data_IF_086128624185
#
_entry.id   IF_086128624185
#
_cell.length_a   1.000
_cell.length_b   1.000
_cell.length_c   1.000
_cell.angle_alpha   90.00
_cell.angle_beta   90.00
_cell.angle_gamma   90.00
#
_symmetry.space_group_name_H-M   'P 1'
#
loop_
_entity.id
_entity.type
_entity.pdbx_description
1 polymer ?
#
# COMPACT_ATOMS: atom_id res chain seq x y z
N UNK A 1 19.56 -23.47 -10.64
CA UNK A 1 20.72 -22.63 -11.16
C UNK A 1 21.50 -22.60 -9.90
N UNK A 2 23.00 -22.06 -10.20
CA UNK A 2 24.00 -21.61 -8.82
C UNK A 2 24.52 -20.52 -8.96
N UNK A 3 25.41 -19.47 -8.46
CA UNK A 3 25.59 -18.52 -8.93
C UNK A 3 26.99 -18.79 -7.89
N UNK A 4 28.42 -17.90 -8.83
CA UNK A 4 29.64 -18.18 -7.87
C UNK A 4 29.79 -16.48 -8.10
N UNK A 5 30.21 -15.74 -7.11
CA UNK A 5 30.87 -14.23 -6.71
C UNK A 5 32.32 -14.50 -6.56
N UNK A 6 33.26 -14.46 -7.34
CA UNK A 6 34.27 -14.06 -7.06
C UNK A 6 34.72 -12.69 -6.22
N UNK A 7 34.90 -12.42 -4.60
CA UNK A 7 35.36 -11.53 -4.03
C UNK A 7 36.60 -10.70 -4.50
N UNK A 8 38.17 -11.63 -5.44
CA UNK A 8 38.70 -10.78 -5.80
C UNK A 8 39.12 -10.78 -7.12
N UNK A 9 38.31 -11.20 -8.19
CA UNK A 9 38.64 -11.01 -9.70
C UNK A 9 36.95 -10.45 -10.17
N UNK A 10 36.13 -10.07 -9.48
CA UNK A 10 34.67 -9.73 -9.65
C UNK A 10 33.98 -10.53 -10.93
N UNK A 11 34.40 -11.72 -10.80
CA UNK A 11 33.47 -13.27 -11.72
C UNK A 11 32.62 -13.33 -11.24
N UNK A 12 31.37 -13.23 -12.22
CA UNK A 12 30.39 -13.76 -11.77
C UNK A 12 30.23 -14.66 -12.25
N UNK A 13 29.46 -16.15 -12.08
CA UNK A 13 28.99 -16.75 -13.62
C UNK A 13 28.15 -17.66 -12.81
N UNK A 14 27.35 -18.42 -13.44
CA UNK A 14 26.17 -19.37 -13.29
C UNK A 14 27.27 -21.22 -13.12
N UNK A 15 26.57 -21.60 -11.93
CA UNK A 15 27.00 -23.36 -11.87
C UNK A 15 26.22 -24.19 -11.87
N UNK A 16 26.50 -25.53 -11.57
CA UNK A 16 25.34 -26.48 -12.06
C UNK A 16 24.74 -26.43 -10.32
N UNK A 17 23.37 -26.84 -9.94
CA UNK A 17 22.67 -26.90 -8.85
C UNK A 17 23.42 -27.41 -7.52
N UNK A 18 23.58 -28.46 -8.31
CA UNK A 18 24.64 -29.56 -7.25
C UNK A 18 25.90 -29.57 -6.27
N UNK A 19 26.59 -28.43 -7.03
CA UNK A 19 27.42 -27.01 -6.60
C UNK A 19 27.08 -26.13 -5.66
N UNK A 20 25.92 -26.11 -5.54
CA UNK A 20 24.89 -24.73 -4.34
C UNK A 20 25.93 -25.48 -3.19
N UNK A 21 26.07 -24.47 -2.07
CA UNK A 21 26.38 -24.33 -0.84
C UNK A 21 28.16 -24.97 -0.70
N UNK A 22 28.46 -25.15 -1.85
CA UNK A 22 29.78 -25.76 -1.80
C UNK A 22 30.85 -24.14 -1.96
N UNK A 23 32.24 -24.52 -1.92
CA UNK A 23 33.26 -23.81 -1.97
C UNK A 23 33.93 -24.03 -3.79
N UNK A 24 34.39 -23.54 -4.61
CA UNK A 24 34.98 -23.86 -5.99
C UNK A 24 36.22 -23.05 -6.25
N UNK A 25 37.28 -23.61 -6.58
CA UNK A 25 38.38 -22.72 -7.65
C UNK A 25 37.61 -22.17 -8.42
N UNK A 26 37.40 -19.92 -8.49
CA UNK A 26 37.35 -19.27 -9.13
C UNK A 26 37.57 -20.02 -10.87
N UNK A 27 37.17 -19.61 -11.95
CA UNK A 27 37.45 -20.59 -13.43
C UNK A 27 38.23 -19.34 -13.45
N UNK A 28 38.58 -18.44 -13.56
CA UNK A 28 39.22 -16.76 -13.59
C UNK A 28 40.29 -16.77 -12.93
N UNK A 29 40.50 -16.94 -11.56
CA UNK A 29 41.56 -16.09 -10.67
C UNK A 29 42.27 -17.46 -9.91
N UNK A 30 41.32 -18.97 -9.82
CA UNK A 30 41.74 -20.14 -9.21
C UNK A 30 41.58 -20.05 -7.60
N UNK A 31 41.07 -18.74 -7.13
CA UNK A 31 40.58 -18.30 -5.88
C UNK A 31 39.53 -19.21 -5.22
N UNK A 32 39.60 -19.62 -4.28
CA UNK A 32 38.24 -20.23 -3.63
C UNK A 32 37.29 -19.64 -3.42
N UNK A 33 36.06 -19.75 -3.94
CA UNK A 33 35.19 -18.55 -3.82
C UNK A 33 33.69 -19.62 -3.64
N UNK A 34 32.64 -19.21 -3.16
CA UNK A 34 31.20 -19.72 -2.58
C UNK A 34 30.95 -19.66 -3.44
N UNK A 35 29.71 -21.08 -4.13
CA UNK A 35 28.61 -21.08 -4.83
C UNK A 35 27.72 -21.19 -3.74
N UNK A 36 26.41 -19.98 -4.39
CA UNK A 36 25.32 -19.66 -3.70
C UNK A 36 23.88 -20.64 -4.47
N UNK A 37 23.26 -20.77 -4.07
CA UNK A 37 21.36 -21.04 -4.82
C UNK A 37 21.59 -19.51 -5.44
N UNK A 38 20.72 -19.63 -6.58
CA UNK A 38 20.29 -18.12 -7.25
C UNK A 38 19.49 -17.46 -6.75
N UNK A 39 18.19 -17.83 -5.84
CA UNK A 39 17.67 -17.85 -5.47
C UNK A 39 17.86 -17.08 -3.68
N UNK A 40 18.40 -17.77 -2.93
CA UNK A 40 19.49 -16.69 -1.67
C UNK A 40 20.28 -15.87 -2.56
N UNK A 41 20.99 -15.79 -3.61
CA UNK A 41 22.22 -14.87 -4.34
C UNK A 41 21.18 -13.76 -4.60
N UNK A 42 19.85 -13.87 -4.98
CA UNK A 42 19.11 -12.87 -5.66
C UNK A 42 18.64 -12.23 -4.37
N UNK A 43 18.36 -13.03 -3.37
CA UNK A 43 17.57 -12.38 -2.02
C UNK A 43 18.82 -11.19 -1.27
N UNK A 44 19.79 -11.92 -1.05
CA UNK A 44 20.58 -11.21 -0.93
C UNK A 44 21.39 -9.59 -1.45
N UNK A 45 21.12 -10.43 -3.05
CA UNK A 45 21.58 -8.68 -3.90
C UNK A 45 20.33 -7.77 -4.07
N UNK A 46 19.28 -8.30 -3.56
CA UNK A 46 17.66 -7.62 -3.27
C UNK A 46 17.98 -6.68 -1.63
N UNK A 47 18.39 -7.16 -0.88
CA UNK A 47 18.49 -6.92 0.89
C UNK A 47 19.74 -5.81 0.83
N UNK A 48 20.82 -5.91 -0.25
CA UNK A 48 21.88 -4.86 -0.22
C UNK A 48 21.41 -3.76 -0.69
N UNK A 49 20.49 -4.04 -1.65
CA UNK A 49 20.06 -2.86 -3.14
C UNK A 49 19.17 -2.03 -2.33
N UNK A 50 17.84 -2.75 -1.50
CA UNK A 50 17.39 -1.88 -0.50
C UNK A 50 17.88 -0.95 0.35
N UNK A 51 19.16 -1.55 1.35
CA UNK A 51 19.76 -0.99 1.69
C UNK A 51 20.46 0.57 1.25
N UNK A 52 20.99 0.12 -0.01
CA UNK A 52 21.61 1.26 -0.76
C UNK A 52 20.69 2.42 -0.57
N UNK A 53 19.30 1.99 -1.35
CA UNK A 53 18.39 2.75 -1.91
C UNK A 53 17.80 3.85 -0.41
N UNK A 54 17.58 2.60 0.29
CA UNK A 54 17.58 3.97 2.09
C UNK A 54 18.63 4.81 2.51
N UNK A 55 19.65 4.41 2.12
CA UNK A 55 20.82 5.34 2.66
C UNK A 55 21.24 6.91 1.22
N UNK A 56 20.30 6.20 -0.10
CA UNK A 56 20.69 7.26 -0.88
C UNK A 56 19.13 8.34 -0.56
N UNK A 57 17.79 7.94 -0.06
CA UNK A 57 16.94 8.33 0.61
C UNK A 57 17.03 9.78 1.19
N UNK A 58 17.78 8.61 2.72
CA UNK A 58 18.22 9.56 3.93
C UNK A 58 19.40 10.86 3.62
N UNK A 59 20.23 10.45 2.52
CA UNK A 59 21.35 11.56 1.89
C UNK A 59 20.69 12.76 1.09
N UNK A 60 19.19 12.29 1.11
CA UNK A 60 18.65 13.31 0.03
C UNK A 60 17.79 14.00 0.33
N UNK A 61 17.21 14.15 2.18
CA UNK A 61 16.59 15.34 2.75
C UNK A 61 17.28 16.07 3.47
N UNK A 62 17.04 17.36 3.72
CA UNK A 62 17.70 18.42 3.83
C UNK A 62 17.28 18.26 5.23
N UNK A 63 18.46 18.72 5.98
CA UNK A 63 18.35 18.63 7.65
C UNK A 63 17.64 20.28 7.98
N UNK A 64 16.87 20.03 8.43
CA UNK A 64 16.38 21.33 9.42
C UNK A 64 16.63 20.89 10.75
N UNK A 65 17.10 22.09 11.19
CA UNK A 65 17.84 22.51 12.76
C UNK A 65 16.39 22.17 13.82
N UNK A 66 17.21 21.63 14.63
CA UNK A 66 16.43 21.02 16.03
C UNK A 66 15.70 22.14 17.02
N UNK A 67 14.50 22.61 17.52
CA UNK A 67 14.41 22.94 18.45
C UNK A 67 14.11 22.40 19.62
N UNK A 68 14.21 22.46 20.59
CA UNK A 68 14.15 21.65 22.15
C UNK A 68 12.67 22.52 22.97
N UNK A 69 12.44 21.58 23.11
CA UNK A 69 11.39 21.77 24.67
C UNK A 69 11.53 20.67 25.24
N UNK A 70 11.58 20.59 26.85
CA UNK A 70 11.59 19.71 27.93
C UNK A 70 10.02 20.00 28.72
N UNK A 71 10.27 18.46 29.21
CA UNK A 71 9.11 18.14 30.32
C UNK A 71 7.67 18.00 29.78
N UNK A 72 6.84 16.87 30.46
CA UNK A 72 7.26 16.00 31.30
C UNK A 72 6.94 14.74 31.03
N UNK A 73 7.21 14.07 31.89
CA UNK A 73 7.23 12.34 31.89
C UNK A 73 5.84 11.45 32.27
N UNK A 74 5.16 10.80 31.69
CA UNK A 74 4.36 9.21 32.06
C UNK A 74 4.90 8.02 31.39
N UNK A 75 4.75 6.76 32.05
CA UNK A 75 5.74 5.83 31.78
C UNK A 75 5.45 5.49 30.66
N UNK A 76 7.15 5.53 29.71
CA UNK A 76 7.35 4.84 28.87
C UNK A 76 7.12 3.52 28.48
N UNK A 77 5.94 3.29 27.77
CA UNK A 77 5.59 2.31 26.90
C UNK A 77 6.41 2.16 26.04
N UNK A 78 7.59 0.58 26.01
CA UNK A 78 8.44 0.50 24.56
C UNK A 78 7.89 1.09 23.48
N UNK A 79 8.74 1.67 22.64
CA UNK A 79 8.24 2.93 21.71
C UNK A 79 8.31 1.21 19.96
N UNK A 80 7.23 1.15 19.69
CA UNK A 80 7.29 0.16 18.52
C UNK A 80 8.70 0.50 18.24
N UNK A 81 9.42 -1.09 17.81
CA UNK A 81 10.69 -0.83 16.39
C UNK A 81 10.80 -0.02 15.52
N UNK A 82 11.72 0.85 15.29
CA UNK A 82 11.57 1.68 13.86
C UNK A 82 11.33 0.64 12.50
N UNK A 83 10.22 0.33 12.48
CA UNK A 83 9.51 -0.63 11.36
C UNK A 83 9.26 0.47 10.15
N UNK A 84 9.99 -0.09 8.81
CA UNK A 84 9.28 0.50 7.64
C UNK A 84 8.24 -0.16 7.13
N UNK A 85 7.45 0.69 7.19
CA UNK A 85 6.16 0.57 6.69
C UNK A 85 5.46 0.22 5.83
N UNK A 86 6.53 0.74 4.41
CA UNK A 86 6.21 1.18 2.98
C UNK A 86 7.32 -1.01 2.69
N UNK A 87 7.58 -1.95 3.38
CA UNK A 87 8.04 -2.64 3.11
C UNK A 87 8.55 -4.01 4.44
N UNK A 88 6.84 -3.93 4.45
CA UNK A 88 7.07 -5.14 6.06
C UNK A 88 5.75 -6.42 5.69
N UNK A 89 6.34 -7.25 6.46
CA UNK A 89 5.16 -8.18 6.82
C UNK A 89 5.19 -8.70 8.23
N UNK A 90 5.21 -7.64 8.78
CA UNK A 90 5.38 -7.60 10.53
C UNK A 90 4.15 -7.36 11.08
N UNK A 91 3.52 -6.34 9.80
CA UNK A 91 2.10 -6.07 10.14
C UNK A 91 1.39 -7.58 10.15
N UNK A 92 1.58 -8.53 9.05
CA UNK A 92 0.58 -9.88 8.77
C UNK A 92 0.77 -10.81 9.92
N UNK A 93 0.77 -10.26 10.58
CA UNK A 93 0.91 -11.38 12.32
C UNK A 93 -0.43 -11.43 12.81
N UNK A 94 -0.74 -12.57 13.41
CA UNK A 94 -1.29 -13.17 14.85
C UNK A 94 -1.40 -12.18 16.12
N UNK A 95 -0.60 -11.76 16.77
CA UNK A 95 -0.02 -10.67 17.50
C UNK A 95 -0.38 -9.55 16.89
N UNK A 96 -0.36 -8.63 15.91
CA UNK A 96 -0.58 -7.75 15.46
C UNK A 96 -2.33 -7.66 15.42
N UNK A 97 -2.89 -8.55 14.68
CA UNK A 97 -4.04 -8.71 14.72
C UNK A 97 -5.09 -9.27 16.08
N UNK A 98 -4.70 -9.85 16.85
CA UNK A 98 -5.20 -9.82 18.13
C UNK A 98 -6.10 -9.29 18.79
N UNK A 99 -5.62 -7.96 18.92
CA UNK A 99 -6.70 -6.37 19.43
C UNK A 99 -7.89 -6.61 18.81
N UNK A 100 -7.86 -6.64 17.32
CA UNK A 100 -8.97 -6.48 16.88
C UNK A 100 -10.17 -7.98 16.70
N UNK A 101 -9.34 -8.86 17.08
CA UNK A 101 -10.04 -10.12 17.19
C UNK A 101 -10.81 -9.38 19.00
N UNK A 102 -10.04 -9.33 19.59
CA UNK A 102 -10.35 -8.78 21.23
C UNK A 102 -11.68 -7.68 21.12
N UNK A 103 -11.53 -6.80 20.64
CA UNK A 103 -12.50 -5.62 20.07
C UNK A 103 -14.10 -6.31 19.99
N UNK A 104 -13.77 -7.06 18.66
CA UNK A 104 -15.11 -7.48 17.95
C UNK A 104 -15.76 -8.00 18.71
N UNK A 105 -14.85 -8.98 19.23
CA UNK A 105 -15.65 -10.58 20.50
C UNK A 105 -16.24 -9.51 21.48
N UNK A 106 -15.58 -8.32 22.25
CA UNK A 106 -16.75 -7.90 23.26
C UNK A 106 -17.88 -7.18 22.52
N UNK A 107 -18.33 -6.81 21.82
CA UNK A 107 -19.18 -6.28 20.95
C UNK A 107 -20.06 -7.97 20.26
N UNK A 108 -19.81 -9.01 20.59
CA UNK A 108 -20.31 -10.25 20.16
C UNK A 108 -20.58 -9.61 18.53
N UNK A 109 -19.12 -9.70 17.84
CA UNK A 109 -19.16 -10.01 16.25
C UNK A 109 -18.28 -10.70 16.20
N UNK A 110 -18.17 -11.51 14.90
CA UNK A 110 -17.30 -12.47 14.60
C UNK A 110 -16.59 -11.82 13.76
N UNK A 111 -15.06 -12.19 13.79
CA UNK A 111 -14.44 -11.60 12.41
C UNK A 111 -13.35 -12.15 11.78
N UNK A 112 -12.93 -12.06 10.58
CA UNK A 112 -12.22 -12.95 9.90
C UNK A 112 -11.03 -11.66 9.02
N UNK A 113 -10.17 -12.26 9.77
CA UNK A 113 -8.97 -10.92 9.06
C UNK A 113 -8.45 -12.12 7.98
N UNK A 114 -7.94 -11.39 6.95
CA UNK A 114 -7.15 -11.43 5.78
C UNK A 114 -5.49 -11.27 6.54
N UNK A 115 -4.64 -11.93 6.94
CA UNK A 115 -3.88 -11.64 7.96
C UNK A 115 -2.39 -10.26 6.79
N UNK A 116 -2.59 -11.50 5.72
CA UNK A 116 -1.52 -10.63 4.29
C UNK A 116 -2.31 -9.59 3.85
N UNK A 117 -3.64 -9.26 4.34
CA UNK A 117 -4.13 -8.23 3.67
C UNK A 117 -3.41 -6.72 3.59
N UNK A 118 -2.42 -6.60 4.86
CA UNK A 118 -1.63 -5.96 5.56
C UNK A 118 -0.45 -5.75 5.26
N UNK A 119 0.36 -7.20 4.20
CA UNK A 119 1.72 -7.10 3.96
C UNK A 119 2.74 -5.60 3.08
N UNK A 120 3.22 -5.15 3.51
CA UNK A 120 3.69 -4.37 2.46
C UNK A 120 5.02 -4.73 1.95
N UNK A 121 5.38 -5.86 2.03
CA UNK A 121 6.41 -6.00 1.02
C UNK A 121 6.55 -6.38 -0.26
N UNK A 122 5.12 -6.32 -1.16
CA UNK A 122 4.60 -6.09 -2.27
C UNK A 122 5.03 -4.41 -3.11
N UNK A 123 4.55 -4.18 -4.15
CA UNK A 123 4.29 -2.87 -4.73
C UNK A 123 2.87 -2.16 -4.33
N UNK A 124 2.30 -2.69 -3.91
CA UNK A 124 0.64 -2.27 -4.05
C UNK A 124 0.36 -0.90 -3.22
N UNK A 125 1.23 -0.82 -2.14
CA UNK A 125 1.32 0.45 -1.42
C UNK A 125 1.75 1.07 -1.94
N UNK A 126 2.99 1.33 -2.82
CA UNK A 126 3.98 2.53 -3.32
C UNK A 126 2.91 2.89 -4.91
N UNK A 127 2.50 1.73 -5.64
CA UNK A 127 1.21 2.15 -6.29
C UNK A 127 0.08 2.68 -5.95
N UNK A 128 -0.74 2.53 -5.14
CA UNK A 128 -1.57 3.25 -4.11
C UNK A 128 -1.26 4.79 -3.96
N UNK A 129 -0.59 4.91 -3.47
CA UNK A 129 0.30 5.81 -2.82
C UNK A 129 0.85 7.03 -3.79
N UNK A 130 1.14 6.73 -4.87
CA UNK A 130 1.06 7.36 -6.00
C UNK A 130 0.01 7.54 -7.04
N UNK A 131 -0.76 6.95 -6.62
CA UNK A 131 -2.23 7.07 -7.33
C UNK A 131 -2.32 8.40 -6.65
N UNK A 132 -3.23 8.21 -5.04
CA UNK A 132 -3.39 9.14 -3.94
C UNK A 132 -3.14 10.14 -4.13
N UNK A 133 -1.82 10.46 -4.38
CA UNK A 133 -0.77 11.73 -4.30
C UNK A 133 -1.04 12.62 -5.47
N UNK A 134 -1.48 11.68 -6.97
CA UNK A 134 -1.33 12.35 -8.02
C UNK A 134 -2.96 11.74 -8.57
N UNK A 135 -4.10 12.01 -8.02
CA UNK A 135 -5.12 11.49 -8.61
C UNK A 135 -5.80 11.55 -9.96
N UNK A 136 -5.82 13.45 -9.61
CA UNK A 136 -6.52 14.46 -10.47
C UNK A 136 -5.81 14.40 -12.04
N UNK A 137 -4.66 14.02 -12.09
CA UNK A 137 -3.44 13.61 -13.03
C UNK A 137 -3.23 11.87 -13.71
N UNK A 138 -3.83 11.28 -12.87
CA UNK A 138 -3.60 9.81 -12.64
C UNK A 138 -5.01 9.20 -13.74
N UNK A 139 -6.40 10.01 -13.17
CA UNK A 139 -7.37 8.89 -13.28
C UNK A 139 -7.48 8.47 -14.46
N UNK A 140 -7.31 9.30 -15.34
CA UNK A 140 -7.65 9.01 -17.22
C UNK A 140 -7.15 7.87 -17.16
N UNK A 141 -5.96 7.39 -16.81
CA UNK A 141 -4.89 6.39 -16.99
C UNK A 141 -5.45 5.02 -15.94
N UNK A 142 -6.21 5.58 -14.76
CA UNK A 142 -6.78 3.93 -13.87
C UNK A 142 -8.28 3.44 -14.67
N UNK A 143 -8.34 4.56 -14.96
CA UNK A 143 -9.99 4.28 -15.91
C UNK A 143 -9.95 3.40 -17.39
N UNK A 144 -8.82 4.00 -18.30
CA UNK A 144 -8.49 3.64 -19.00
C UNK A 144 -8.17 1.96 -18.91
N UNK A 145 -7.41 1.79 -17.94
CA UNK A 145 -6.76 0.42 -17.81
C UNK A 145 -7.57 -0.17 -17.08
N UNK A 146 -8.54 -0.29 -16.26
CA UNK A 146 -9.73 -0.85 -15.51
C UNK A 146 -10.83 -1.38 -16.64
N UNK A 147 -10.71 -0.32 -17.47
CA UNK A 147 -12.27 -0.64 -18.04
C UNK A 147 -11.33 -1.49 -19.63
N UNK A 148 -10.15 -1.40 -19.87
CA UNK A 148 -9.54 -2.31 -20.70
C UNK A 148 -9.92 -3.55 -20.20
N UNK A 149 -9.60 -3.50 -18.89
CA UNK A 149 -9.60 -4.94 -18.50
C UNK A 149 -10.69 -5.44 -18.05
N UNK A 150 -11.70 -4.82 -17.74
CA UNK A 150 -13.11 -5.77 -17.92
C UNK A 150 -13.78 -5.54 -19.44
N UNK A 151 -13.19 -5.36 -20.46
CA UNK A 151 -13.46 -5.91 -21.93
C UNK A 151 -12.92 -6.48 -22.08
N UNK A 152 -11.43 -7.81 -21.58
CA UNK A 152 -10.35 -8.16 -21.64
C UNK A 152 -9.66 -7.99 -23.27
N UNK A 153 -9.59 -6.73 -22.86
CA UNK A 153 -8.77 -6.48 -23.68
C UNK A 153 -7.13 -6.57 -23.65
N UNK A 154 -6.07 -7.32 -24.14
CA UNK A 154 -4.57 -7.62 -23.64
C UNK A 154 -3.36 -6.13 -23.64
N UNK A 155 -4.32 -4.97 -24.18
CA UNK A 155 -3.25 -4.12 -24.08
C UNK A 155 -3.96 -2.28 -24.46
N UNK A 156 -3.79 -1.55 -23.44
CA UNK A 156 -4.21 -0.10 -23.96
C UNK A 156 -3.46 0.92 -24.09
N UNK A 157 -4.03 1.52 -24.30
CA UNK A 157 -2.68 3.15 -25.19
C UNK A 157 -3.49 4.19 -24.64
N UNK A 158 -2.50 4.61 -23.63
CA UNK A 158 -2.56 6.29 -22.94
C UNK A 158 -2.26 7.59 -23.52
N UNK A 159 -2.69 8.57 -24.35
CA UNK A 159 -2.50 9.59 -25.10
C UNK A 159 -2.11 10.68 -24.25
N UNK A 160 -0.91 11.21 -24.77
CA UNK A 160 -0.36 12.35 -23.75
C UNK A 160 -0.86 13.87 -24.34
N UNK A 161 -1.03 13.96 -25.85
CA UNK A 161 -1.29 15.01 -26.70
C UNK A 161 -1.87 16.07 -26.10
N UNK A 162 -2.94 15.98 -25.27
CA UNK A 162 -3.73 16.91 -24.34
C UNK A 162 -3.40 17.19 -23.40
N UNK A 163 -2.06 16.91 -23.06
CA UNK A 163 -1.95 17.29 -21.55
C UNK A 163 -0.65 18.08 -21.29
N UNK A 164 -0.78 18.85 -20.45
CA UNK A 164 0.39 19.53 -19.50
C UNK A 164 1.63 19.45 -20.18
N UNK A 165 2.95 19.62 -20.43
CA UNK A 165 4.54 18.61 -20.11
C UNK A 165 4.78 18.23 -18.89
N UNK A 166 4.30 19.10 -17.40
CA UNK A 166 4.45 17.80 -16.37
C UNK A 166 3.19 16.71 -15.94
N UNK A 167 2.06 17.03 -16.76
CA UNK A 167 1.08 16.36 -16.61
C UNK A 167 1.25 14.88 -17.23
N UNK A 168 1.87 15.07 -18.64
CA UNK A 168 2.66 13.67 -19.75
C UNK A 168 3.87 13.16 -19.46
N UNK A 169 4.58 14.34 -18.47
CA UNK A 169 5.74 13.58 -17.99
C UNK A 169 5.43 12.31 -16.59
N UNK A 170 4.50 13.31 -15.84
CA UNK A 170 4.24 12.39 -14.55
C UNK A 170 2.67 11.16 -14.47
N UNK A 171 2.34 10.97 -16.10
CA UNK A 171 1.66 10.11 -16.54
C UNK A 171 2.47 8.83 -16.99
N UNK A 172 3.80 9.49 -17.94
CA UNK A 172 4.12 8.67 -18.58
C UNK A 172 5.60 7.94 -17.38
N UNK A 173 5.94 8.58 -16.35
CA UNK A 173 7.19 8.01 -15.54
C UNK A 173 6.00 7.02 -14.59
N UNK A 174 4.57 7.45 -13.89
CA UNK A 174 3.70 5.88 -13.83
C UNK A 174 3.52 5.24 -14.71
N UNK A 175 3.24 4.95 -15.66
CA UNK A 175 3.20 3.99 -16.63
C UNK A 175 4.72 3.28 -16.58
N UNK A 176 5.54 3.70 -16.46
CA UNK A 176 6.84 3.01 -16.27
C UNK A 176 6.37 1.94 -15.30
N UNK A 177 6.56 3.15 -14.12
CA UNK A 177 6.05 2.41 -12.58
C UNK A 177 5.45 0.99 -12.80
N UNK A 178 4.18 1.23 -12.80
CA UNK A 178 3.54 -0.04 -13.26
C UNK A 178 4.21 -1.03 -14.42
N UNK A 179 4.80 -0.98 -14.90
CA UNK A 179 6.10 -1.90 -15.30
C UNK A 179 7.21 -2.38 -14.49
N UNK A 180 7.81 -1.45 -14.11
CA UNK A 180 9.16 -2.16 -13.19
C UNK A 180 8.37 -2.38 -11.85
N UNK A 181 7.19 -2.05 -11.65
CA UNK A 181 6.30 -3.07 -10.32
C UNK A 181 5.39 -4.54 -10.63
N UNK A 182 5.83 -4.74 -12.26
CA UNK A 182 4.73 -5.74 -12.53
C UNK A 182 3.41 -5.39 -12.73
N UNK A 183 2.82 -4.79 -12.64
CA UNK A 183 0.78 -4.25 -12.89
C UNK A 183 1.02 -3.93 -14.15
N UNK A 184 1.78 -3.75 -15.08
CA UNK A 184 1.48 -4.21 -16.30
C UNK A 184 2.56 -5.01 -16.99
N UNK A 185 2.28 -5.56 -18.06
CA UNK A 185 3.15 -6.76 -18.80
C UNK A 185 4.47 -6.31 -19.48
N UNK A 186 4.08 -5.06 -19.99
CA UNK A 186 4.99 -4.29 -20.92
C UNK A 186 4.12 -2.66 -20.93
N UNK A 187 5.58 -2.07 -20.97
CA UNK A 187 5.66 -0.70 -21.69
C UNK A 187 6.33 0.15 -22.46
N UNK A 188 5.25 0.62 -23.69
CA UNK A 188 5.77 1.02 -24.98
C UNK A 188 5.80 2.45 -24.73
N UNK A 189 6.46 3.58 -24.78
CA UNK A 189 6.62 5.06 -25.06
C UNK A 189 6.58 5.52 -26.79
N UNK A 190 5.91 5.92 -27.32
CA UNK A 190 5.83 6.12 -28.27
C UNK A 190 5.96 7.59 -28.26
N UNK A 191 7.31 8.00 -28.57
CA UNK A 191 7.15 9.71 -29.07
C UNK A 191 6.45 10.25 -30.36
N UNK A 192 6.98 9.74 -31.62
CA UNK A 192 6.32 9.84 -32.64
C UNK A 192 4.47 10.61 -32.18
N UNK A 193 3.85 9.33 -31.59
CA UNK A 193 2.34 9.46 -31.53
C UNK A 193 2.16 10.15 -30.02
N UNK A 194 2.83 10.78 -29.16
CA UNK A 194 2.61 10.94 -28.15
C UNK A 194 2.24 9.91 -27.44
N UNK A 195 2.34 9.20 -27.01
CA UNK A 195 1.82 7.95 -26.34
C UNK A 195 2.30 7.07 -25.62
N UNK A 196 1.67 6.37 -24.86
CA UNK A 196 1.96 5.30 -24.03
C UNK A 196 1.63 4.28 -24.20
N UNK A 197 1.95 2.88 -24.85
CA UNK A 197 1.22 1.54 -24.80
C UNK A 197 1.27 0.55 -23.77
N UNK A 198 0.44 0.38 -23.12
CA UNK A 198 0.68 -0.97 -22.19
C UNK A 198 0.30 -2.53 -22.85
N UNK A 199 1.00 -3.16 -22.24
CA UNK A 199 0.19 -4.39 -22.38
C UNK A 199 -0.02 -4.78 -20.79
N UNK A 200 -1.25 -5.60 -20.70
CA UNK A 200 -1.73 -5.17 -19.53
C UNK A 200 -1.73 -6.46 -18.86
N UNK A 201 -1.65 -6.85 -17.05
CA UNK A 201 -1.66 -7.99 -16.60
C UNK A 201 -3.09 -8.73 -16.07
N UNK A 202 -3.21 -9.93 -16.37
CA UNK A 202 -4.55 -10.35 -16.35
C UNK A 202 -4.36 -11.28 -14.67
N UNK A 203 -3.69 -11.23 -14.04
CA UNK A 203 -3.54 -11.41 -12.19
C UNK A 203 -4.67 -11.06 -12.00
N UNK A 204 -5.81 -11.72 -11.04
CA UNK A 204 -7.02 -11.32 -10.46
C UNK A 204 -6.87 -10.28 -9.19
N UNK A 205 -5.18 -10.56 -8.75
CA UNK A 205 -5.00 -9.43 -7.96
C UNK A 205 -4.68 -7.59 -8.38
N UNK A 206 -4.11 -7.96 -9.58
CA UNK A 206 -3.79 -6.70 -9.97
C UNK A 206 -4.91 -6.16 -10.62
N UNK A 207 -5.92 -7.01 -11.39
CA UNK A 207 -7.55 -6.63 -11.87
C UNK A 207 -8.52 -5.97 -10.91
N UNK A 208 -8.45 -6.45 -9.44
CA UNK A 208 -8.51 -6.13 -8.33
C UNK A 208 -8.19 -4.39 -7.66
N UNK A 209 -6.81 -4.51 -7.93
CA UNK A 209 -6.50 -3.10 -7.63
C UNK A 209 -6.97 -2.11 -8.08
N UNK A 210 -7.03 -2.42 -9.32
CA UNK A 210 -6.84 -1.20 -10.42
C UNK A 210 -8.56 -1.45 -10.47
N UNK A 211 -9.58 -1.97 -9.91
CA UNK A 211 -11.00 -1.61 -9.59
C UNK A 211 -11.45 -1.39 -8.49
N UNK A 212 -10.35 -1.15 -7.82
CA UNK A 212 -10.72 -0.46 -6.74
C UNK A 212 -9.75 -0.25 -5.36
N UNK A 213 -9.38 -1.80 -4.95
CA UNK A 213 -8.57 -1.80 -4.02
C UNK A 213 -7.48 -1.22 -3.69
N UNK A 214 -6.54 -0.61 -4.84
CA UNK A 214 -5.90 0.81 -4.84
C UNK A 214 -6.24 1.35 -3.44
N UNK A 215 -7.55 2.27 -3.38
CA UNK A 215 -7.94 3.25 -2.58
C UNK A 215 -8.09 2.46 -1.25
N UNK A 216 -7.99 1.52 -0.92
CA UNK A 216 -7.81 0.74 0.26
C UNK A 216 -6.50 0.40 0.92
N UNK A 217 -5.80 0.30 0.10
CA UNK A 217 -4.43 0.19 0.18
C UNK A 217 -3.26 1.84 0.47
N UNK A 218 -4.61 2.49 -0.54
CA UNK A 218 -3.78 4.43 0.33
C UNK A 218 -4.54 4.07 1.54
N UNK A 219 -5.51 4.11 1.66
CA UNK A 219 -5.87 4.33 3.40
C UNK A 219 -5.56 3.87 4.06
N UNK A 220 -4.76 2.91 4.16
CA UNK A 220 -3.96 2.18 5.24
C UNK A 220 -3.05 2.40 5.38
N UNK A 221 -2.02 3.29 4.32
CA UNK A 221 -0.81 3.26 4.32
C UNK A 221 -0.65 4.69 4.64
N UNK A 222 -1.63 5.90 4.58
CA UNK A 222 -2.12 7.11 5.33
C UNK A 222 -1.89 6.94 6.71
N UNK A 223 -3.09 5.74 7.22
CA UNK A 223 -3.16 5.18 8.41
C UNK A 223 -2.00 5.34 9.31
N UNK A 224 -0.98 4.34 8.81
CA UNK A 224 0.25 3.69 9.15
C UNK A 224 1.27 4.47 9.73
N UNK A 225 1.55 5.44 7.91
CA UNK A 225 2.57 6.94 8.30
C UNK A 225 1.80 7.81 9.38
N UNK A 226 0.27 8.04 9.91
CA UNK A 226 0.00 8.72 11.25
C UNK A 226 0.56 8.24 12.52
N UNK A 227 0.11 7.11 12.49
CA UNK A 227 0.08 6.70 13.37
C UNK A 227 1.60 6.47 14.36
N UNK A 228 2.63 6.07 13.41
CA UNK A 228 4.22 5.88 13.12
C UNK A 228 4.72 7.65 13.53
N UNK A 229 3.97 8.52 12.83
CA UNK A 229 4.47 10.00 13.02
C UNK A 229 4.20 10.20 14.26
N UNK A 230 3.54 9.56 15.03
CA UNK A 230 2.97 10.05 16.30
C UNK A 230 3.35 9.15 17.35
N UNK A 231 3.93 7.90 17.54
CA UNK A 231 4.61 6.97 17.78
C UNK A 231 2.95 6.18 18.77
N UNK A 232 2.13 6.25 18.05
CA UNK A 232 1.18 5.50 18.41
C UNK A 232 1.25 4.12 18.32
N UNK A 233 0.44 3.30 19.77
CA UNK A 233 0.54 1.59 19.18
C UNK A 233 -0.84 1.20 18.19
N UNK A 234 -0.58 0.52 17.10
CA UNK A 234 -1.76 0.34 16.44
C UNK A 234 -2.07 -1.44 16.35
N UNK A 235 -3.45 -1.59 15.84
CA UNK A 235 -3.45 -2.69 15.05
C UNK A 235 -4.42 -2.53 14.02
N UNK A 236 -4.14 -2.98 12.71
CA UNK A 236 -4.82 -3.13 11.98
C UNK A 236 -5.40 -4.26 10.61
N UNK A 237 -6.22 -3.69 10.16
CA UNK A 237 -6.14 -4.95 8.77
C UNK A 237 -7.25 -4.37 7.40
N UNK A 238 -7.00 -4.77 6.60
CA UNK A 238 -8.22 -4.68 5.30
C UNK A 238 -8.41 -5.88 5.36
N UNK A 239 -10.23 -5.93 3.92
CA UNK A 239 -10.84 -6.45 3.69
C UNK A 239 -11.52 -7.38 5.12
N UNK A 240 -11.70 -6.51 6.20
CA UNK A 240 -12.06 -7.69 7.64
C UNK A 240 -13.28 -7.80 7.46
N UNK A 241 -13.36 -9.65 7.19
CA UNK A 241 -14.64 -9.98 7.56
C UNK A 241 -16.05 -10.04 8.59
N UNK A 242 -17.00 -9.69 8.80
CA UNK A 242 -17.80 -9.69 9.39
C UNK A 242 -18.90 -10.69 9.58
N UNK A 243 -19.26 -11.36 10.94
CA UNK A 243 -20.03 -11.97 10.64
C UNK A 243 -21.29 -11.33 12.13
N UNK A 244 -22.03 -10.53 11.56
CA UNK A 244 -22.96 -9.80 12.69
C UNK A 244 -24.30 -11.28 13.10
N UNK A 245 -24.28 -11.04 14.66
CA UNK A 245 -25.55 -11.99 14.97
C UNK A 245 -26.72 -12.00 14.85
N UNK A 246 -27.38 -11.39 13.59
CA UNK A 246 -28.22 -11.86 12.66
C UNK A 246 -27.96 -12.79 11.62
N UNK A 247 -26.85 -13.10 11.49
CA UNK A 247 -26.09 -13.28 10.41
C UNK A 247 -26.23 -12.60 8.99
N UNK A 248 -25.99 -11.18 9.19
CA UNK A 248 -25.62 -10.35 8.30
C UNK A 248 -23.85 -10.18 7.83
N UNK A 249 -23.38 -10.38 6.53
CA UNK A 249 -22.12 -10.45 6.62
C UNK A 249 -21.93 -9.18 6.09
N UNK A 250 -20.78 -8.50 6.59
CA UNK A 250 -20.49 -7.01 6.21
C UNK A 250 -18.70 -7.39 5.89
N UNK A 251 -18.30 -6.53 5.11
CA UNK A 251 -16.66 -6.58 5.31
C UNK A 251 -16.53 -4.68 5.19
N UNK A 252 -15.54 -4.55 6.32
CA UNK A 252 -14.46 -3.29 6.33
C UNK A 252 -13.42 -3.38 5.61
N UNK A 253 -13.57 -2.28 4.57
CA UNK A 253 -11.97 -1.97 3.61
C UNK A 253 -11.13 -1.83 4.50
N UNK A 254 -10.78 -1.02 5.07
CA UNK A 254 -9.72 -0.99 6.49
C UNK A 254 -9.80 -0.43 7.60
N UNK A 255 -9.46 -1.50 8.76
CA UNK A 255 -9.73 -1.24 10.12
C UNK A 255 -8.78 -0.75 10.81
N UNK A 256 -8.63 0.30 11.69
CA UNK A 256 -7.33 0.42 12.82
C UNK A 256 -7.93 0.40 13.71
N UNK A 257 -7.08 0.04 15.13
CA UNK A 257 -7.23 0.11 16.30
C UNK A 257 -6.18 0.38 17.42
N UNK A 258 -6.32 1.84 17.85
CA UNK A 258 -5.30 3.04 18.08
C UNK A 258 -5.24 3.01 19.22
N UNK A 259 -3.77 1.83 19.73
CA UNK A 259 -3.72 1.85 21.42
C UNK A 259 -4.97 0.90 22.33
N UNK A 260 -5.38 -0.13 21.16
CA UNK A 260 -5.93 -0.98 21.69
C UNK A 260 -7.90 -0.71 21.96
N UNK A 261 -8.08 0.88 21.88
CA UNK A 261 -9.09 1.47 22.54
C UNK A 261 -9.86 2.86 21.28
N UNK A 262 -9.09 3.16 20.39
CA UNK A 262 -9.62 3.84 19.52
C UNK A 262 -9.86 2.91 17.91
N UNK A 263 -11.31 3.13 17.59
CA UNK A 263 -11.31 2.39 16.18
C UNK A 263 -11.53 3.08 15.38
N UNK A 264 -11.00 3.03 14.07
CA UNK A 264 -11.39 3.94 13.10
C UNK A 264 -11.31 2.89 11.86
N UNK A 265 -13.00 3.12 11.52
CA UNK A 265 -13.45 1.95 10.25
C UNK A 265 -13.27 2.96 8.76
N UNK A 266 -12.69 2.46 8.08
CA UNK A 266 -12.50 3.17 6.42
C UNK A 266 -12.76 2.94 5.61
N UNK A 267 -14.27 3.11 4.83
CA UNK A 267 -14.86 2.59 3.59
C UNK A 267 -14.37 3.20 2.05
N UNK A 268 -14.02 2.27 1.40
CA UNK A 268 -13.37 3.00 0.14
C UNK A 268 -14.06 3.09 -0.66
N UNK A 269 -14.66 3.82 -1.54
CA UNK A 269 -15.49 3.77 -3.05
C UNK A 269 -14.84 4.42 -4.35
N UNK A 270 -14.05 3.97 -4.94
CA UNK A 270 -13.94 4.45 -6.54
C UNK A 270 -15.06 4.45 -7.37
N UNK A 271 -16.30 4.64 -6.66
CA UNK A 271 -17.57 4.43 -7.97
C UNK A 271 -18.21 4.99 -6.95
N UNK A 272 -19.79 4.66 -7.44
CA UNK A 272 -21.10 5.12 -6.78
C UNK A 272 -21.16 4.99 -5.78
N UNK A 273 -21.98 5.41 -4.29
CA UNK A 273 -22.18 4.85 -3.60
C UNK A 273 -23.17 4.99 -2.49
N UNK A 274 -23.78 5.83 -3.40
CA UNK A 274 -25.40 6.51 -2.89
C UNK A 274 -26.59 5.31 -2.32
N UNK A 275 -26.20 4.34 -3.09
CA UNK A 275 -27.30 3.36 -3.04
C UNK A 275 -26.72 2.65 -1.39
N UNK A 276 -25.52 2.69 -1.03
CA UNK A 276 -25.26 1.77 0.30
C UNK A 276 -25.17 2.46 1.67
N UNK A 277 -25.54 3.74 1.57
CA UNK A 277 -25.07 4.80 2.56
C UNK A 277 -26.07 3.99 3.59
N UNK A 278 -27.17 3.57 3.60
CA UNK A 278 -27.73 3.13 4.87
C UNK A 278 -27.48 1.80 5.34
N UNK A 279 -26.76 1.38 4.48
CA UNK A 279 -25.88 -0.05 4.95
C UNK A 279 -24.84 0.57 6.14
N UNK A 280 -24.19 1.54 5.51
CA UNK A 280 -22.92 2.27 6.03
C UNK A 280 -23.46 2.81 7.91
N UNK A 281 -24.30 3.60 7.89
CA UNK A 281 -25.07 3.86 9.20
C UNK A 281 -25.53 2.60 9.52
N UNK A 282 -26.06 1.69 9.45
CA UNK A 282 -26.23 0.69 10.27
C UNK A 282 -25.25 0.06 10.74
N UNK A 283 -24.00 -0.07 9.94
CA UNK A 283 -22.83 -1.07 10.51
C UNK A 283 -22.56 -0.02 11.77
N UNK A 284 -22.03 1.46 11.35
CA UNK A 284 -21.64 2.44 12.29
C UNK A 284 -22.24 2.52 14.02
N UNK A 285 -23.81 2.12 14.01
CA UNK A 285 -24.75 2.00 14.87
C UNK A 285 -24.26 0.80 15.41
N UNK A 286 -24.52 -0.34 14.68
CA UNK A 286 -23.77 -1.41 15.00
C UNK A 286 -22.45 -1.66 16.05
N UNK A 287 -21.49 -1.38 15.80
CA UNK A 287 -20.36 -1.11 15.62
C UNK A 287 -19.86 0.13 17.04
N UNK A 288 -21.26 0.93 17.13
CA UNK A 288 -21.01 1.76 18.34
C UNK A 288 -20.07 2.96 18.15
N UNK A 289 -19.52 3.08 17.19
CA UNK A 289 -18.93 3.95 16.87
C UNK A 289 -19.32 5.64 16.66
N UNK A 290 -18.61 6.78 17.07
CA UNK A 290 -18.81 8.08 16.04
C UNK A 290 -18.98 8.26 15.00
N UNK A 291 -19.31 9.35 14.49
CA UNK A 291 -18.92 9.66 13.07
C UNK A 291 -17.98 9.72 12.58
N UNK A 292 -16.56 10.51 13.35
CA UNK A 292 -15.16 10.85 13.28
C UNK A 292 -14.53 9.44 13.32
N UNK A 293 -15.34 8.15 13.62
CA UNK A 293 -14.71 6.76 13.46
C UNK A 293 -14.87 6.36 12.82
N UNK A 294 -16.45 6.37 11.86
CA UNK A 294 -16.42 6.02 10.53
C UNK A 294 -16.76 6.91 9.05
N UNK A 295 -15.26 6.40 8.35
CA UNK A 295 -14.57 7.35 7.43
C UNK A 295 -15.17 6.44 5.91
N UNK A 296 -16.41 7.79 5.09
CA UNK A 296 -16.32 7.12 4.12
C UNK A 296 -15.40 7.89 3.03
N UNK A 297 -14.11 7.41 2.60
CA UNK A 297 -13.27 7.60 1.66
C UNK A 297 -13.66 7.39 -0.05
N UNK A 298 -13.81 8.28 -0.25
CA UNK A 298 -14.52 8.43 -1.97
C UNK A 298 -13.37 9.07 -2.83
N UNK A 299 -13.11 8.22 -3.60
CA UNK A 299 -12.20 8.96 -5.03
C UNK A 299 -13.07 10.18 -6.00
N UNK A 300 -12.18 11.01 -5.90
CA UNK A 300 -12.53 12.37 -6.57
C UNK A 300 -13.52 12.87 -6.21
N UNK A 301 -14.12 12.78 -5.05
CA UNK A 301 -14.91 13.64 -4.05
C UNK A 301 -15.21 14.96 -3.59
N UNK A 302 -15.53 16.43 -4.55
CA UNK A 302 -15.29 17.71 -4.01
C UNK A 302 -15.30 18.23 -2.74
N UNK A 303 -14.30 18.60 -2.07
CA UNK A 303 -14.00 19.08 -0.40
C UNK A 303 -15.78 19.63 -0.02
N UNK A 304 -16.53 20.24 -0.81
CA UNK A 304 -17.50 20.77 -1.04
C UNK A 304 -18.53 19.69 -0.69
N UNK A 305 -18.76 19.01 -1.75
CA UNK A 305 -19.66 17.35 -1.67
C UNK A 305 -19.40 16.76 -0.13
N UNK A 306 -17.67 16.70 -0.02
CA UNK A 306 -17.41 15.75 1.23
C UNK A 306 -18.33 16.34 2.11
N UNK A 307 -17.87 18.03 2.83
CA UNK A 307 -18.17 18.64 3.89
C UNK A 307 -20.07 18.51 3.98
N UNK A 308 -20.83 18.43 2.86
CA UNK A 308 -22.57 18.33 2.65
C UNK A 308 -22.61 17.20 2.95
N UNK A 309 -22.06 16.20 2.23
CA UNK A 309 -22.48 14.75 2.92
C UNK A 309 -21.91 14.54 4.50
N UNK A 310 -21.24 14.80 4.77
CA UNK A 310 -20.68 13.99 6.39
C UNK A 310 -21.24 15.47 7.40
N UNK A 311 -22.38 16.73 6.33
CA UNK A 311 -23.18 17.10 7.67
C UNK A 311 -24.58 16.19 7.86
N UNK A 312 -24.69 16.26 6.38
CA UNK A 312 -26.01 15.26 5.91
C UNK A 312 -26.65 14.09 6.83
N UNK A 313 -25.08 13.18 6.42
CA UNK A 313 -25.27 11.99 7.43
C UNK A 313 -24.53 11.71 8.22
N UNK A 314 -25.03 11.08 9.42
CA UNK A 314 -24.17 10.48 10.09
C UNK A 314 -22.91 9.72 10.45
N UNK A 315 -22.09 10.15 9.09
CA UNK A 315 -20.76 9.37 9.21
C UNK A 315 -19.59 10.01 8.62
N UNK A 316 -18.57 10.27 8.11
CA UNK A 316 -17.38 11.28 7.86
C UNK A 316 -17.12 10.88 6.52
N UNK A 317 -17.45 12.29 5.57
CA UNK A 317 -16.87 11.94 3.87
C UNK A 317 -15.65 13.08 3.63
N UNK A 318 -14.69 11.40 3.41
CA UNK A 318 -13.64 12.23 3.03
C UNK A 318 -13.19 12.03 1.26
N UNK A 319 -11.81 12.84 0.64
CA UNK A 319 -11.77 12.10 -0.42
C UNK A 319 -10.13 11.55 0.04
N UNK A 320 -9.71 11.13 -1.81
CA UNK A 320 -8.09 10.49 -1.27
C UNK A 320 -7.06 11.77 -0.32
N UNK A 321 -7.39 13.04 -0.77
CA UNK A 321 -5.95 14.43 -0.40
C UNK A 321 -6.94 14.35 0.60
N UNK A 322 -7.82 14.67 1.52
CA UNK A 322 -8.16 14.57 2.53
C UNK A 322 -8.27 13.59 4.07
N UNK A 323 -8.12 12.32 3.86
CA UNK A 323 -8.32 11.65 4.61
C UNK A 323 -7.46 11.78 5.91
N UNK A 324 -6.23 12.15 4.91
CA UNK A 324 -4.44 12.28 5.96
C UNK A 324 -5.04 13.58 6.91
N UNK A 325 -5.73 14.67 6.64
CA UNK A 325 -6.20 15.75 7.39
C UNK A 325 -6.91 15.22 8.43
N UNK A 326 -7.96 14.47 8.06
CA UNK A 326 -8.88 14.06 8.51
C UNK A 326 -8.67 13.10 9.71
N UNK A 327 -8.08 12.09 9.78
CA UNK A 327 -6.98 11.02 10.19
C UNK A 327 -5.76 11.96 11.62
N UNK A 328 -5.56 13.00 11.11
CA UNK A 328 -4.50 13.81 11.93
C UNK A 328 -5.35 14.50 12.65
N UNK A 329 -6.71 15.00 12.86
CA UNK A 329 -7.64 14.97 13.88
C UNK A 329 -8.21 14.01 14.98
N UNK A 330 -7.96 12.93 14.58
CA UNK A 330 -8.58 11.96 15.31
C UNK A 330 -7.69 11.20 16.44
N UNK A 331 -6.07 11.05 16.21
CA UNK A 331 -5.17 10.77 16.59
C UNK A 331 -4.37 11.75 17.71
#
# INVERSE_FOLDING_TARGET
>A
MAIIRCNKCTLLAEQPDNLAGQSIACPKCGTPAPVYSTLFFIEKLLDKYFDAQREIIRLKVPAEPAKAVVAEAEPANPAEPDIDLANTDFLATEMQHGPIYDWFQKKQIKVQANMRGVDTSGFFDEVAEAIGSNFDVLKDVLERIRWSQQKEHASTTIHLEKRSPADAKAISAFCQQLYDFSFVAKCFHNKPENNVRLILQTAPTIRNFFNGEWLEWHALMISLRYAKERQRRFSCARGLNLLLSNGDPYEIDVFMLIDGKLPICIECKSGEFRQNIDRYLALRKRLGLEAKQFVMCITGLSDENAKAFSAMYDLTFVNERSLAGHLGRLF
#
